data_IF_997610378686
#
_entry.id   IF_997610378686
#
_cell.length_a   1.000
_cell.length_b   1.000
_cell.length_c   1.000
_cell.angle_alpha   90.00
_cell.angle_beta   90.00
_cell.angle_gamma   90.00
#
_symmetry.space_group_name_H-M   'P 1'
#
loop_
_entity.id
_entity.type
_entity.pdbx_description
1 polymer ?
#
# COMPACT_ATOMS: atom_id res chain seq x y z
N UNK A 1 0.14 -38.73 24.77
CA UNK A 1 1.04 -38.35 23.02
C UNK A 1 0.76 -36.61 23.38
N UNK A 2 -0.07 -36.14 23.75
CA UNK A 2 -0.32 -34.55 23.76
C UNK A 2 0.63 -33.85 24.09
N UNK A 3 1.58 -34.11 24.93
CA UNK A 3 3.10 -32.85 25.37
C UNK A 3 3.56 -32.83 24.61
N UNK A 4 3.95 -33.92 23.74
CA UNK A 4 5.09 -33.88 22.70
C UNK A 4 4.38 -32.95 21.52
N UNK A 5 3.71 -33.13 21.27
CA UNK A 5 2.73 -31.90 20.03
C UNK A 5 2.80 -30.34 20.72
N UNK A 6 2.26 -30.02 21.86
CA UNK A 6 2.63 -28.70 22.56
C UNK A 6 3.90 -28.64 22.44
N UNK A 7 5.34 -29.15 22.65
CA UNK A 7 6.19 -29.00 22.97
C UNK A 7 7.15 -28.71 21.17
N UNK A 8 6.40 -29.51 20.27
CA UNK A 8 6.76 -28.91 18.59
C UNK A 8 5.90 -27.73 18.26
N UNK A 9 4.86 -27.23 18.52
CA UNK A 9 4.44 -26.24 18.30
C UNK A 9 5.42 -24.65 18.42
N UNK A 10 5.57 -25.08 19.77
CA UNK A 10 6.31 -24.21 20.95
C UNK A 10 7.73 -23.90 19.92
N UNK A 11 8.33 -24.69 18.91
CA UNK A 11 9.93 -24.74 18.48
C UNK A 11 9.80 -24.41 17.17
N UNK A 12 8.65 -23.84 16.46
CA UNK A 12 9.06 -23.07 15.02
C UNK A 12 8.76 -21.64 15.08
N UNK A 13 8.99 -20.89 15.84
CA UNK A 13 8.87 -19.48 15.85
C UNK A 13 10.15 -19.05 14.85
N UNK A 14 9.39 -18.62 13.49
CA UNK A 14 10.17 -17.90 12.41
C UNK A 14 10.95 -17.01 13.22
N UNK A 15 12.59 -17.03 12.80
CA UNK A 15 13.54 -15.35 13.38
C UNK A 15 12.51 -14.66 12.44
N UNK A 16 13.09 -13.40 13.24
CA UNK A 16 12.97 -12.41 12.89
C UNK A 16 12.58 -12.08 11.51
N UNK A 17 14.27 -12.14 10.81
CA UNK A 17 14.65 -11.80 9.61
C UNK A 17 13.10 -12.76 8.87
N UNK A 18 12.88 -13.81 9.23
CA UNK A 18 11.84 -13.95 7.67
C UNK A 18 10.88 -13.33 8.30
N UNK A 19 10.18 -13.09 9.35
CA UNK A 19 9.07 -12.14 9.40
C UNK A 19 8.92 -11.27 8.90
N UNK A 20 10.33 -10.57 8.60
CA UNK A 20 10.37 -9.09 8.12
C UNK A 20 10.16 -9.41 6.52
N UNK A 21 10.83 -10.84 5.73
CA UNK A 21 10.49 -10.90 4.64
C UNK A 21 9.01 -11.18 4.33
N UNK A 22 8.14 -11.99 5.06
CA UNK A 22 6.82 -12.26 5.54
C UNK A 22 5.64 -10.76 5.00
N UNK A 23 6.44 -10.41 5.85
CA UNK A 23 5.47 -8.57 6.01
C UNK A 23 5.94 -7.61 4.95
N UNK A 24 6.89 -8.26 4.27
CA UNK A 24 7.59 -7.49 3.41
C UNK A 24 6.55 -7.48 1.83
N UNK A 25 6.97 -9.52 1.81
CA UNK A 25 6.31 -9.85 1.01
C UNK A 25 4.27 -9.31 1.08
N UNK A 26 3.79 -9.65 1.65
CA UNK A 26 2.52 -9.43 2.16
C UNK A 26 2.17 -8.19 1.32
N UNK A 27 2.94 -7.08 2.08
CA UNK A 27 3.09 -5.75 1.91
C UNK A 27 2.94 -5.21 0.60
N UNK A 28 4.16 -5.82 -0.40
CA UNK A 28 4.50 -5.89 -1.67
C UNK A 28 3.21 -6.39 -2.50
N UNK A 29 2.28 -7.06 -2.61
CA UNK A 29 1.05 -8.23 -2.89
C UNK A 29 0.05 -7.05 -2.76
N UNK A 30 -0.17 -6.79 -1.53
CA UNK A 30 -1.45 -5.71 -1.05
C UNK A 30 -1.01 -4.31 -1.42
N UNK A 31 0.18 -4.18 -1.76
CA UNK A 31 0.26 -2.79 -2.45
C UNK A 31 0.11 -2.92 -4.08
N UNK A 32 0.18 -4.25 -4.79
CA UNK A 32 0.25 -3.90 -6.29
C UNK A 32 -1.01 -4.32 -6.46
N UNK A 33 -1.91 -4.73 -6.04
CA UNK A 33 -3.53 -5.15 -5.79
C UNK A 33 -4.48 -4.39 -5.71
N UNK A 34 -3.72 -3.53 -4.79
CA UNK A 34 -4.64 -1.80 -4.15
C UNK A 34 -3.98 -0.96 -5.30
N UNK A 35 -3.09 -0.37 -5.93
CA UNK A 35 -2.22 0.02 -6.98
C UNK A 35 -3.75 -0.19 -8.06
N UNK A 36 -3.32 -1.74 -8.50
CA UNK A 36 -4.29 -1.76 -9.69
C UNK A 36 -5.71 -1.62 -9.35
N UNK A 37 -6.90 -1.92 -8.76
CA UNK A 37 -8.14 -1.61 -7.97
C UNK A 37 -8.16 0.18 -8.29
N UNK A 38 -7.05 0.65 -7.71
CA UNK A 38 -7.11 2.49 -7.71
C UNK A 38 -7.26 2.75 -9.23
N UNK A 39 -6.33 2.01 -10.17
CA UNK A 39 -6.30 2.83 -11.24
C UNK A 39 -7.53 2.39 -12.19
N UNK A 40 -8.34 0.95 -11.54
CA UNK A 40 -9.65 1.16 -12.47
C UNK A 40 -10.07 2.06 -13.05
N UNK A 41 -11.36 1.83 -13.71
CA UNK A 41 -11.97 2.63 -14.18
C UNK A 41 -13.35 2.70 -13.14
N UNK A 42 -13.56 4.09 -12.76
CA UNK A 42 -15.06 3.82 -11.65
C UNK A 42 -16.06 3.40 -12.47
N UNK A 43 -16.26 3.81 -13.27
CA UNK A 43 -17.49 3.35 -14.40
C UNK A 43 -17.74 1.51 -14.62
N UNK A 44 -16.03 1.30 -14.40
CA UNK A 44 -16.50 -0.52 -14.47
C UNK A 44 -15.15 -0.81 -13.30
N UNK A 45 -15.23 -1.05 -11.87
CA UNK A 45 -13.85 -1.50 -11.51
C UNK A 45 -13.74 -2.53 -11.82
N UNK A 46 -12.52 -2.86 -11.24
CA UNK A 46 -11.94 -4.42 -11.40
C UNK A 46 -12.00 -5.04 -9.82
N UNK A 47 -13.20 -5.68 -9.99
CA UNK A 47 -13.61 -6.53 -8.79
C UNK A 47 -12.78 -7.39 -8.66
N UNK A 48 -12.03 -8.19 -9.19
CA UNK A 48 -10.91 -9.27 -9.26
C UNK A 48 -9.97 -8.56 -7.88
N UNK A 49 -9.31 -7.10 -8.82
CA UNK A 49 -7.86 -6.45 -8.00
C UNK A 49 -9.30 -6.15 -6.63
N UNK A 50 -9.86 -5.87 -6.52
CA UNK A 50 -10.62 -5.01 -5.45
C UNK A 50 -10.30 -6.34 -4.50
N UNK A 51 -11.38 -7.91 -4.66
CA UNK A 51 -10.70 -8.65 -3.78
C UNK A 51 -10.06 -9.21 -3.06
N UNK A 52 -8.47 -9.51 -4.18
CA UNK A 52 -7.41 -9.80 -4.07
C UNK A 52 -6.78 -9.10 -3.00
N UNK A 53 -7.02 -7.12 -3.46
CA UNK A 53 -6.69 -5.97 -2.31
C UNK A 53 -6.90 -6.80 -1.14
N UNK A 54 -8.01 -6.62 -1.10
CA UNK A 54 -8.57 -6.96 0.70
C UNK A 54 -8.38 -8.01 1.28
N UNK A 55 -8.12 -9.33 0.39
CA UNK A 55 -7.67 -10.63 1.21
C UNK A 55 -6.29 -10.48 1.49
N UNK A 56 -5.19 -9.62 0.69
CA UNK A 56 -3.41 -9.73 1.08
C UNK A 56 -3.38 -8.22 1.84
N UNK A 57 -4.68 -7.48 2.18
CA UNK A 57 -4.66 -6.53 3.45
C UNK A 57 -4.98 -7.33 4.74
N UNK A 58 -5.76 -7.95 4.60
CA UNK A 58 -5.78 -8.99 5.58
C UNK A 58 -4.74 -9.93 6.21
N UNK A 59 -4.24 -10.21 5.11
CA UNK A 59 -3.00 -11.07 5.24
C UNK A 59 -1.69 -10.32 5.71
N UNK A 60 -1.39 -9.30 5.28
CA UNK A 60 -0.77 -8.07 5.67
C UNK A 60 -0.85 -7.47 7.10
N UNK A 61 -1.84 -7.30 6.89
CA UNK A 61 -2.55 -6.64 8.72
C UNK A 61 -1.99 -7.72 9.68
N UNK A 62 -2.58 -9.11 9.87
CA UNK A 62 -1.73 -9.97 10.65
C UNK A 62 -0.19 -10.78 10.75
N UNK A 63 0.33 -10.64 9.42
CA UNK A 63 1.58 -10.75 9.62
C UNK A 63 2.23 -9.55 10.70
N UNK A 64 2.24 -8.18 10.09
CA UNK A 64 2.15 -6.71 10.87
C UNK A 64 2.10 -7.09 12.32
N UNK A 65 0.86 -7.04 12.89
CA UNK A 65 0.72 -7.25 13.59
C UNK A 65 1.64 -8.66 14.72
N UNK A 66 1.50 -9.85 14.26
CA UNK A 66 2.58 -10.42 14.76
C UNK A 66 3.57 -10.27 15.02
N UNK A 67 4.48 -9.64 13.92
CA UNK A 67 5.97 -8.80 14.23
C UNK A 67 5.80 -7.46 15.08
N UNK A 68 4.59 -6.60 15.07
CA UNK A 68 4.69 -5.67 16.05
C UNK A 68 4.43 -6.22 17.43
N UNK A 69 4.07 -7.35 18.08
CA UNK A 69 4.27 -7.54 18.73
C UNK A 69 4.92 -8.44 19.86
N UNK A 70 6.14 -8.67 18.94
CA UNK A 70 7.09 -8.98 19.21
C UNK A 70 8.31 -7.86 19.21
N UNK A 71 8.35 -6.87 18.29
CA UNK A 71 9.02 -5.65 18.63
C UNK A 71 8.17 -4.78 18.04
N UNK A 72 7.81 -3.83 19.24
CA UNK A 72 6.68 -2.81 18.84
C UNK A 72 7.13 -1.05 18.45
N UNK A 73 9.02 -1.66 18.47
CA UNK A 73 9.66 0.21 18.14
C UNK A 73 10.07 -0.57 16.52
N UNK A 74 9.51 -0.72 15.68
CA UNK A 74 9.45 -0.97 13.96
C UNK A 74 8.06 -0.43 13.83
N UNK A 75 7.45 -0.65 14.14
CA UNK A 75 5.93 0.03 14.13
C UNK A 75 5.88 1.22 12.71
N UNK A 76 6.63 2.37 13.11
CA UNK A 76 6.93 3.58 12.34
C UNK A 76 6.97 2.96 10.53
N UNK A 77 8.62 1.83 11.17
CA UNK A 77 9.06 1.47 9.51
C UNK A 77 8.16 0.73 8.94
N UNK A 78 7.42 -0.25 9.84
CA UNK A 78 6.76 -0.97 8.93
C UNK A 78 5.50 -0.50 8.06
N UNK A 79 4.72 0.56 8.24
CA UNK A 79 3.84 1.75 8.54
C UNK A 79 4.95 2.08 7.26
N UNK A 80 5.80 3.39 7.15
CA UNK A 80 6.61 3.72 6.21
C UNK A 80 6.47 2.54 4.95
N UNK A 81 6.97 1.57 5.11
CA UNK A 81 7.68 0.94 4.34
C UNK A 81 6.60 0.30 3.13
N UNK A 82 5.44 -0.04 4.10
CA UNK A 82 4.19 -0.20 3.20
C UNK A 82 3.58 0.73 2.51
N UNK A 83 3.55 2.19 2.82
CA UNK A 83 3.31 3.51 2.19
C UNK A 83 4.18 3.35 0.63
N UNK A 84 5.65 3.62 0.89
CA UNK A 84 6.44 3.26 0.07
C UNK A 84 6.39 2.60 -1.19
N UNK A 85 5.58 0.81 -0.49
CA UNK A 85 5.65 -0.05 -1.46
C UNK A 85 4.65 0.44 -2.50
N UNK A 86 3.40 0.90 -2.12
CA UNK A 86 2.33 1.58 -2.10
C UNK A 86 2.40 2.57 -3.53
N UNK A 87 3.16 4.05 -3.02
CA UNK A 87 3.53 4.53 -3.66
C UNK A 87 4.48 4.01 -4.83
N UNK A 88 5.28 3.62 -4.82
CA UNK A 88 5.83 2.90 -5.91
C UNK A 88 5.78 1.72 -7.01
N UNK A 89 4.96 1.23 -6.49
CA UNK A 89 3.42 0.59 -7.55
C UNK A 89 2.90 1.22 -8.38
N UNK A 90 2.30 2.29 -7.54
CA UNK A 90 1.63 3.24 -8.38
C UNK A 90 2.10 4.21 -9.55
N UNK A 91 3.66 4.95 -9.17
CA UNK A 91 4.37 5.62 -10.23
C UNK A 91 4.86 4.56 -10.94
N UNK A 92 5.11 3.72 -10.75
CA UNK A 92 5.63 2.52 -11.71
C UNK A 92 4.40 2.46 -12.68
N UNK A 93 3.33 2.19 -12.59
CA UNK A 93 2.01 1.82 -13.45
C UNK A 93 1.53 3.04 -14.00
N UNK A 94 1.64 4.12 -13.57
CA UNK A 94 1.88 5.58 -13.76
C UNK A 94 2.67 5.97 -14.94
N UNK A 95 3.34 5.74 -14.53
CA UNK A 95 4.94 5.84 -16.21
C UNK A 95 4.70 4.60 -17.01
N UNK A 96 4.35 3.81 -17.27
CA UNK A 96 4.24 2.76 -17.78
C UNK A 96 2.16 3.49 -19.07
N UNK A 97 1.95 3.93 -18.31
CA UNK A 97 0.59 4.43 -18.79
C UNK A 97 0.74 5.85 -20.06
N UNK A 98 2.23 6.40 -19.40
CA UNK A 98 2.43 8.18 -19.55
C UNK A 98 3.83 7.28 -20.79
N UNK A 99 4.36 6.31 -20.85
CA UNK A 99 4.80 6.10 -22.09
C UNK A 99 4.63 6.59 -23.48
N UNK A 100 5.52 7.84 -23.95
CA UNK A 100 5.28 8.86 -24.73
C UNK A 100 5.03 10.37 -24.76
N UNK A 101 4.69 10.86 -23.29
CA UNK A 101 4.13 12.13 -23.15
C UNK A 101 5.40 12.89 -21.58
N UNK A 102 6.30 13.12 -22.40
CA UNK A 102 7.79 13.82 -21.78
C UNK A 102 7.28 14.60 -20.67
N UNK A 103 6.01 15.82 -21.20
CA UNK A 103 5.45 17.05 -20.03
C UNK A 103 4.71 16.20 -18.88
N UNK A 104 4.35 14.98 -18.95
CA UNK A 104 3.77 14.49 -17.46
C UNK A 104 4.33 13.76 -16.79
N UNK A 105 5.83 13.46 -16.85
CA UNK A 105 6.85 13.20 -16.26
C UNK A 105 7.22 14.20 -14.99
N UNK A 106 7.61 15.55 -15.73
CA UNK A 106 7.56 16.88 -14.57
C UNK A 106 6.56 17.40 -13.72
N UNK A 107 5.06 17.02 -14.13
CA UNK A 107 3.97 17.03 -13.49
C UNK A 107 4.07 16.39 -12.36
N UNK A 108 4.40 14.97 -12.24
CA UNK A 108 4.59 14.40 -11.11
C UNK A 108 5.69 14.74 -10.37
N UNK A 109 6.64 15.06 -10.61
CA UNK A 109 7.44 15.77 -9.51
C UNK A 109 7.13 17.12 -8.61
N UNK A 110 6.98 17.57 -9.59
CA UNK A 110 6.03 18.71 -8.88
C UNK A 110 4.95 18.40 -7.70
N UNK A 111 4.01 17.73 -8.33
CA UNK A 111 2.93 17.65 -7.28
C UNK A 111 3.45 16.52 -6.05
N UNK A 112 4.69 15.70 -6.10
CA UNK A 112 5.31 15.19 -4.77
C UNK A 112 5.62 16.40 -4.00
N UNK A 113 6.86 17.25 -4.55
CA UNK A 113 6.47 18.30 -3.67
C UNK A 113 5.29 19.06 -3.18
N UNK A 114 4.91 19.47 -3.58
CA UNK A 114 3.26 20.10 -3.11
C UNK A 114 2.55 19.13 -2.01
N UNK A 115 2.55 17.96 -1.83
CA UNK A 115 1.93 17.08 -1.22
C UNK A 115 2.83 17.15 0.28
N UNK A 116 4.23 17.25 0.02
CA UNK A 116 4.76 17.70 1.22
C UNK A 116 4.55 18.74 2.24
N UNK A 117 4.63 19.57 1.38
CA UNK A 117 4.39 20.76 1.65
C UNK A 117 2.57 21.29 2.58
N UNK A 118 2.05 20.55 1.94
CA UNK A 118 0.38 20.46 2.54
C UNK A 118 0.62 19.64 4.10
N UNK A 119 1.17 18.25 3.75
CA UNK A 119 1.62 17.35 5.37
C UNK A 119 2.07 18.12 6.06
N UNK A 120 3.09 19.17 6.08
CA UNK A 120 4.25 19.86 6.74
C UNK A 120 2.80 21.23 7.33
N UNK A 121 2.10 21.55 6.50
CA UNK A 121 0.62 22.55 7.31
C UNK A 121 -0.34 22.03 7.98
N UNK A 122 -0.09 20.81 7.93
CA UNK A 122 -1.65 19.71 9.02
C UNK A 122 -2.79 19.71 7.69
N UNK A 123 -2.49 20.26 6.49
CA UNK A 123 -3.85 19.56 5.57
C UNK A 123 -3.64 18.29 4.50
N UNK A 124 -3.49 17.44 5.90
CA UNK A 124 -3.46 15.92 5.89
C UNK A 124 -4.82 15.44 4.89
N UNK A 125 -6.26 15.99 4.46
CA UNK A 125 -6.86 15.70 3.68
C UNK A 125 -6.79 16.06 2.12
N UNK A 126 -6.60 17.46 1.94
CA UNK A 126 -5.91 17.86 0.58
C UNK A 126 -4.67 17.42 0.50
N UNK A 127 -3.59 17.24 0.88
CA UNK A 127 -2.71 16.21 0.86
C UNK A 127 -2.84 14.71 0.14
N UNK A 128 -3.56 14.01 0.56
CA UNK A 128 -4.15 12.81 -0.03
C UNK A 128 -4.32 13.04 -1.11
N UNK A 129 -5.65 14.09 -1.35
CA UNK A 129 -6.31 14.68 -2.40
C UNK A 129 -5.93 14.61 -3.73
N UNK A 130 -4.33 15.52 -3.70
CA UNK A 130 -3.41 16.10 -4.14
C UNK A 130 -2.86 14.50 -4.61
N UNK A 131 -2.30 13.90 -3.74
CA UNK A 131 -1.68 12.54 -4.13
C UNK A 131 -2.67 11.77 -4.87
N UNK A 132 -4.05 11.53 -5.13
CA UNK A 132 -4.49 10.88 -5.90
C UNK A 132 -4.58 11.14 -7.00
N UNK A 133 -5.04 12.60 -7.01
CA UNK A 133 -4.61 13.60 -8.40
C UNK A 133 -3.78 13.28 -9.01
N UNK A 134 -2.70 13.25 -8.31
CA UNK A 134 -1.64 13.50 -9.34
C UNK A 134 -0.70 11.50 -9.76
N UNK A 135 -1.24 10.60 -9.23
CA UNK A 135 -0.75 9.24 -9.21
C UNK A 135 -2.33 8.74 -10.39
N UNK A 136 -3.57 8.75 -9.82
CA UNK A 136 -4.10 7.99 -10.60
C UNK A 136 -4.60 8.78 -11.43
N UNK A 137 -5.39 8.31 -12.77
CA UNK A 137 -5.78 8.82 -13.76
C UNK A 137 -7.28 9.28 -13.77
N UNK A 138 -8.13 10.19 -14.33
CA UNK A 138 -9.47 10.99 -14.11
C UNK A 138 -10.18 9.91 -14.34
N UNK A 139 -11.46 10.01 -13.71
CA UNK A 139 -12.11 9.08 -14.02
C UNK A 139 -11.50 7.45 -13.15
N UNK A 140 -10.74 7.56 -12.87
CA UNK A 140 -10.30 6.13 -11.53
C UNK A 140 -11.04 5.91 -10.52
N UNK A 141 -11.32 4.87 -9.60
CA UNK A 141 -11.83 4.23 -8.52
C UNK A 141 -10.27 5.65 -7.77
N UNK A 142 -9.22 5.66 -7.64
CA UNK A 142 -8.60 6.26 -7.30
C UNK A 142 -8.82 7.81 -6.58
N UNK A 143 -9.36 8.28 -7.97
CA UNK A 143 -9.61 9.55 -7.69
C UNK A 143 -11.19 10.23 -7.72
N UNK A 144 -12.62 8.81 -7.11
CA UNK A 144 -13.30 9.17 -7.52
C UNK A 144 -13.29 9.68 -5.43
N UNK A 145 -14.20 10.81 -5.58
CA UNK A 145 -13.89 11.72 -4.22
C UNK A 145 -14.96 10.23 -3.03
N UNK A 146 -14.74 10.16 -2.26
CA UNK A 146 -15.67 9.37 -0.93
C UNK A 146 -17.23 10.17 -1.30
N UNK A 147 -17.78 8.82 -1.95
CA UNK A 147 -19.34 9.15 -1.65
C UNK A 147 -19.64 9.29 -0.15
N UNK A 148 -20.47 11.09 0.06
CA UNK A 148 -21.26 11.07 1.20
C UNK A 148 -21.89 10.43 1.19
N UNK A 149 -21.33 8.65 2.07
CA UNK A 149 -22.74 8.20 2.97
C UNK A 149 -23.16 8.54 4.20
#
# INVERSE_FOLDING_TARGET
MQPLLEAQAERRQLPLAEWHEVVSFASDQCARWQVRWLFSPAARPDAAAAAEFDGWRAIYAACAEALLTRVPEVRARVERHHEMTALKHALRRRLNETEGRSARRIGLALLSQTSGIARRLGLHAVARWLDQVALYPAGSVGRTPPSAA
#
